data_IF_378655382084
#
_entry.id   IF_378655382084
#
_cell.length_a   1.000
_cell.length_b   1.000
_cell.length_c   1.000
_cell.angle_alpha   90.00
_cell.angle_beta   90.00
_cell.angle_gamma   90.00
#
_symmetry.space_group_name_H-M   'P 1'
#
loop_
_entity.id
_entity.type
_entity.pdbx_description
1 polymer ?
#
# COMPACT_ATOMS: atom_id res chain seq x y z
N UNK A 1 -14.88 16.16 7.26
CA UNK A 1 -15.86 15.03 6.88
C UNK A 1 -15.45 13.59 7.94
N UNK A 2 -16.21 13.62 8.34
CA UNK A 2 -16.15 12.33 9.65
C UNK A 2 -16.44 11.24 8.31
N UNK A 3 -15.29 9.77 8.67
CA UNK A 3 -15.63 9.07 7.64
C UNK A 3 -16.20 8.23 8.02
N UNK A 4 -17.66 7.37 8.12
CA UNK A 4 -18.42 6.23 8.36
C UNK A 4 -18.93 5.31 7.64
N UNK A 5 -18.02 4.21 7.85
CA UNK A 5 -18.06 2.90 7.38
C UNK A 5 -19.68 2.60 7.78
N UNK A 6 -20.70 2.95 8.11
CA UNK A 6 -22.02 2.19 8.67
C UNK A 6 -22.55 2.39 7.08
N UNK A 7 -22.75 3.54 6.23
CA UNK A 7 -23.69 4.27 5.11
C UNK A 7 -22.71 3.70 4.37
N UNK A 8 -21.77 2.93 4.13
CA UNK A 8 -21.17 2.23 3.08
C UNK A 8 -20.61 0.68 3.24
N UNK A 9 -21.09 0.09 4.21
CA UNK A 9 -20.88 -1.34 4.73
C UNK A 9 -22.42 -2.08 3.87
N UNK A 10 -23.41 -1.58 4.06
CA UNK A 10 -25.10 -2.23 3.22
C UNK A 10 -24.47 -2.72 1.72
N UNK A 11 -24.07 -1.71 1.27
CA UNK A 11 -24.09 -1.44 -0.29
C UNK A 11 -22.74 -2.62 -0.96
N UNK A 12 -22.14 -3.34 0.43
CA UNK A 12 -21.14 -4.00 -0.33
C UNK A 12 -20.88 -5.64 0.23
N UNK A 13 -22.03 -5.50 1.25
CA UNK A 13 -22.11 -6.35 1.76
C UNK A 13 -23.36 -7.61 1.04
N UNK A 14 -23.08 -8.23 -0.69
CA UNK A 14 -24.04 -8.29 -1.01
C UNK A 14 -23.71 -10.12 -1.30
N UNK A 15 -24.74 -10.85 -1.61
CA UNK A 15 -24.28 -12.17 -1.70
C UNK A 15 -22.63 -12.50 -2.30
N UNK A 16 -22.39 -11.98 -3.47
CA UNK A 16 -21.31 -12.23 -3.91
C UNK A 16 -20.04 -11.81 -3.35
N UNK A 17 -20.03 -10.42 -2.49
CA UNK A 17 -19.06 -9.88 -2.19
C UNK A 17 -19.00 -11.43 -0.80
N UNK A 18 -20.12 -11.45 -0.03
CA UNK A 18 -19.92 -12.91 1.15
C UNK A 18 -19.67 -14.04 0.38
N UNK A 19 -19.63 -14.33 -0.50
CA UNK A 19 -19.02 -15.59 -0.86
C UNK A 19 -17.52 -15.62 -1.24
N UNK A 20 -17.55 -14.28 -1.91
CA UNK A 20 -15.84 -14.24 -1.99
C UNK A 20 -14.95 -13.82 -0.52
N UNK A 21 -15.75 -13.51 0.78
CA UNK A 21 -15.11 -13.71 2.09
C UNK A 21 -14.75 -14.89 2.29
N UNK A 22 -16.04 -15.56 2.47
CA UNK A 22 -15.91 -17.23 2.72
C UNK A 22 -15.06 -18.17 2.25
N UNK A 23 -14.58 -17.74 0.59
CA UNK A 23 -13.34 -18.44 -0.07
C UNK A 23 -12.44 -18.30 0.15
N UNK A 24 -12.21 -16.91 0.67
CA UNK A 24 -10.71 -16.18 1.04
C UNK A 24 -10.27 -17.15 2.15
N UNK A 25 -11.85 -17.20 3.73
CA UNK A 25 -11.21 -17.78 4.46
C UNK A 25 -11.17 -19.03 4.68
N UNK A 26 -12.00 -19.90 3.52
CA UNK A 26 -11.28 -21.49 3.28
C UNK A 26 -10.20 -21.45 2.37
N UNK A 27 -9.36 -20.49 2.23
CA UNK A 27 -8.38 -20.85 1.54
C UNK A 27 -6.72 -20.43 2.72
N UNK A 28 -7.35 -19.13 3.22
CA UNK A 28 -6.78 -19.34 4.07
C UNK A 28 -6.24 -20.51 5.30
N UNK A 29 -7.12 -21.32 5.86
CA UNK A 29 -7.36 -22.04 6.65
C UNK A 29 -6.61 -23.51 5.71
N UNK A 30 -6.81 -23.31 4.31
CA UNK A 30 -5.97 -24.47 3.47
C UNK A 30 -4.15 -24.02 3.25
N UNK A 31 -4.46 -22.93 3.78
CA UNK A 31 -2.78 -22.14 3.42
C UNK A 31 -1.67 -22.56 4.40
N UNK A 32 -2.48 -22.13 5.86
CA UNK A 32 -1.94 -23.26 7.17
C UNK A 32 -1.62 -24.35 7.10
N UNK A 33 -2.12 -25.38 6.02
CA UNK A 33 -2.28 -26.70 6.27
C UNK A 33 -0.99 -27.13 4.89
N UNK A 34 -0.85 -26.11 4.27
CA UNK A 34 0.14 -27.00 3.12
C UNK A 34 1.46 -26.11 4.07
N UNK A 35 1.25 -24.41 4.30
CA UNK A 35 2.53 -24.31 4.53
C UNK A 35 3.24 -25.27 5.58
N UNK A 36 2.62 -26.24 6.68
CA UNK A 36 2.99 -27.35 7.91
C UNK A 36 3.53 -28.09 6.90
N UNK A 37 2.65 -28.99 6.05
CA UNK A 37 2.75 -29.98 4.76
C UNK A 37 4.25 -29.73 3.46
N UNK A 38 4.39 -28.26 3.12
CA UNK A 38 5.33 -28.19 2.15
C UNK A 38 5.67 -26.84 2.41
N UNK A 39 6.71 -26.77 3.26
CA UNK A 39 7.16 -25.12 3.34
C UNK A 39 8.08 -24.73 2.44
N UNK A 40 8.84 -25.42 1.91
CA UNK A 40 10.13 -25.12 1.05
C UNK A 40 9.07 -24.27 -0.18
N UNK A 41 8.06 -25.01 -0.44
CA UNK A 41 6.85 -24.85 -1.72
C UNK A 41 6.42 -23.40 -1.64
N UNK A 42 6.33 -23.19 0.03
CA UNK A 42 5.44 -22.06 0.34
C UNK A 42 6.74 -20.74 0.39
N UNK A 43 7.99 -20.72 0.75
CA UNK A 43 9.11 -20.05 0.53
C UNK A 43 9.23 -19.49 -1.29
N UNK A 44 9.17 -20.41 -1.74
CA UNK A 44 8.70 -19.81 -3.31
C UNK A 44 8.08 -19.18 -3.96
N UNK A 45 6.56 -19.67 -3.59
CA UNK A 45 5.36 -18.85 -3.93
C UNK A 45 5.53 -17.71 -3.59
N UNK A 46 6.07 -17.51 -2.02
CA UNK A 46 5.83 -16.27 -1.28
C UNK A 46 7.20 -14.85 -1.86
N UNK A 47 8.23 -15.57 -2.24
CA UNK A 47 9.13 -14.80 -3.11
C UNK A 47 8.61 -14.47 -4.43
N UNK A 48 8.15 -15.28 -5.40
CA UNK A 48 7.84 -14.73 -6.54
C UNK A 48 6.78 -13.87 -6.68
N UNK A 49 5.27 -14.52 -5.62
CA UNK A 49 4.56 -12.87 -5.01
C UNK A 49 4.87 -11.64 -4.87
N UNK A 50 5.96 -11.81 -3.66
CA UNK A 50 6.82 -10.83 -3.31
C UNK A 50 7.00 -9.82 -4.09
N UNK A 51 8.22 -10.18 -5.21
CA UNK A 51 8.73 -10.07 -6.58
C UNK A 51 7.58 -9.13 -7.51
N UNK A 52 6.46 -9.91 -7.91
CA UNK A 52 5.34 -9.64 -8.77
C UNK A 52 4.86 -8.35 -8.34
N UNK A 53 4.52 -8.41 -6.67
CA UNK A 53 4.11 -7.30 -6.00
C UNK A 53 4.71 -5.79 -6.13
N UNK A 54 5.87 -5.91 -5.97
CA UNK A 54 7.04 -4.91 -5.61
C UNK A 54 7.14 -4.35 -7.34
N UNK A 55 7.26 -5.44 -8.36
CA UNK A 55 7.02 -4.94 -9.79
C UNK A 55 5.78 -4.36 -9.93
N UNK A 56 4.50 -5.14 -9.38
CA UNK A 56 3.43 -4.11 -10.22
C UNK A 56 2.97 -3.15 -9.61
N UNK A 57 3.06 -3.07 -8.36
CA UNK A 57 2.67 -1.38 -7.81
C UNK A 57 3.61 -0.49 -7.97
N UNK A 58 4.61 -0.92 -8.36
CA UNK A 58 5.80 0.54 -8.87
C UNK A 58 5.71 0.86 -10.26
N UNK A 59 4.58 -0.17 -10.87
CA UNK A 59 4.34 0.31 -12.48
C UNK A 59 3.50 0.97 -12.09
N UNK A 60 2.26 0.78 -11.57
CA UNK A 60 1.47 1.65 -11.64
C UNK A 60 1.77 2.80 -11.41
N UNK A 61 2.67 3.65 -10.59
CA UNK A 61 3.20 4.64 -10.66
C UNK A 61 4.26 5.16 -11.40
N UNK A 62 4.44 4.45 -12.41
CA UNK A 62 4.98 4.69 -13.52
C UNK A 62 6.87 4.85 -12.86
N UNK A 63 7.05 3.89 -11.89
CA UNK A 63 8.46 3.51 -11.53
C UNK A 63 8.73 1.99 -12.05
N UNK A 64 9.61 2.13 -12.85
CA UNK A 64 10.10 0.62 -13.96
C UNK A 64 11.86 0.39 -13.50
N UNK A 65 12.41 -0.86 -13.52
CA UNK A 65 13.55 -1.28 -13.91
C UNK A 65 13.31 -2.25 -14.80
N UNK A 66 14.40 -2.67 -15.43
CA UNK A 66 14.45 -4.52 -16.12
C UNK A 66 14.07 -5.42 -14.99
N UNK A 67 13.49 -6.68 -15.51
CA UNK A 67 13.27 -7.88 -14.86
C UNK A 67 14.05 -8.48 -13.96
N UNK A 68 15.32 -8.15 -14.70
CA UNK A 68 16.67 -8.97 -13.63
C UNK A 68 17.11 -8.13 -12.16
N UNK A 69 17.07 -6.96 -13.00
CA UNK A 69 16.93 -5.79 -11.80
C UNK A 69 15.96 -5.84 -10.30
N UNK A 70 15.06 -5.66 -10.89
CA UNK A 70 13.61 -5.93 -10.35
C UNK A 70 14.01 -7.15 -9.26
N UNK A 71 14.15 -8.34 -9.72
CA UNK A 71 14.46 -9.57 -9.18
C UNK A 71 15.30 -9.15 -8.12
N UNK A 72 16.88 -9.03 -8.39
CA UNK A 72 17.61 -8.72 -7.76
C UNK A 72 17.72 -7.53 -6.63
N UNK A 73 16.76 -6.15 -6.61
CA UNK A 73 16.43 -5.31 -5.80
C UNK A 73 15.32 -5.83 -4.65
N UNK A 74 14.32 -6.66 -5.03
CA UNK A 74 13.80 -7.07 -4.69
C UNK A 74 13.81 -8.27 -3.39
N UNK A 75 15.22 -9.34 -4.03
CA UNK A 75 16.07 -10.09 -3.04
C UNK A 75 17.06 -9.48 -2.38
N UNK A 76 16.81 -8.28 -2.54
CA UNK A 76 18.26 -7.39 -1.62
C UNK A 76 19.71 -7.53 -2.30
N UNK A 77 19.98 -8.51 -2.84
CA UNK A 77 21.38 -8.83 -3.95
C UNK A 77 21.74 -7.48 -3.95
N UNK A 78 21.31 -6.25 -4.45
CA UNK A 78 21.83 -5.37 -5.31
C UNK A 78 21.73 -3.94 -4.73
N UNK A 79 22.42 -2.90 -4.69
CA UNK A 79 21.77 -1.60 -4.09
C UNK A 79 21.57 -1.11 -5.66
N UNK A 80 20.23 0.19 -4.91
CA UNK A 80 19.77 0.99 -6.07
C UNK A 80 20.85 1.68 -6.95
N UNK A 81 20.66 1.82 -8.27
CA UNK A 81 21.54 2.68 -8.89
C UNK A 81 20.61 4.45 -9.19
N UNK A 82 19.85 4.09 -9.45
CA UNK A 82 18.96 5.27 -9.62
C UNK A 82 17.89 6.02 -9.06
N UNK A 83 16.61 6.74 -8.91
CA UNK A 83 15.68 7.31 -8.81
C UNK A 83 14.88 6.32 -8.22
N UNK A 84 13.80 5.33 -9.27
CA UNK A 84 13.17 4.29 -9.68
C UNK A 84 13.72 3.38 -8.99
N UNK A 85 15.02 2.79 -8.75
CA UNK A 85 15.32 1.68 -8.02
C UNK A 85 15.81 1.92 -6.77
N UNK A 86 15.70 3.34 -6.52
CA UNK A 86 15.55 3.36 -4.59
C UNK A 86 13.99 3.56 -4.20
N UNK A 87 13.59 4.11 -5.17
CA UNK A 87 11.62 3.95 -4.00
C UNK A 87 10.99 2.29 -4.78
N UNK A 88 11.76 1.87 -5.70
CA UNK A 88 11.48 0.54 -5.49
C UNK A 88 11.81 -0.62 -4.32
N UNK A 89 13.27 -0.15 -3.83
CA UNK A 89 14.26 -0.66 -2.73
C UNK A 89 13.68 -0.33 -1.45
N UNK A 90 13.08 0.98 -1.60
CA UNK A 90 12.11 1.47 -0.57
C UNK A 90 10.93 0.95 0.07
N UNK A 91 10.24 0.36 -1.30
CA UNK A 91 8.85 0.06 -1.14
C UNK A 91 9.22 -1.83 -0.80
N UNK A 92 10.25 -1.75 -1.39
CA UNK A 92 10.66 -3.24 -0.62
C UNK A 92 10.42 -3.34 0.73
N UNK A 93 11.19 -2.32 1.22
CA UNK A 93 11.48 -2.26 2.49
C UNK A 93 10.57 -2.86 3.48
N UNK A 94 9.58 -1.31 3.09
CA UNK A 94 8.28 -1.01 3.66
C UNK A 94 7.10 -2.53 3.49
N UNK A 95 7.06 -2.85 2.52
CA UNK A 95 6.38 -4.21 2.11
C UNK A 95 6.62 -5.10 3.21
N UNK A 96 7.89 -5.57 3.40
CA UNK A 96 9.16 -6.71 4.37
C UNK A 96 8.72 -5.87 5.83
N UNK A 97 9.05 -5.30 6.18
CA UNK A 97 8.36 -4.25 8.08
C UNK A 97 7.19 -4.84 7.70
N UNK A 98 5.93 -4.52 6.70
CA UNK A 98 4.58 -4.93 7.18
C UNK A 98 4.43 -6.41 7.83
N UNK A 99 4.93 -7.43 6.74
CA UNK A 99 4.60 -7.95 6.56
C UNK A 99 5.13 -8.96 7.69
N UNK A 100 6.76 -8.99 8.12
CA UNK A 100 6.95 -9.07 9.53
C UNK A 100 6.53 -8.68 10.73
N UNK A 101 6.34 -7.34 10.68
CA UNK A 101 5.52 -7.01 11.88
C UNK A 101 4.15 -6.65 12.01
N UNK A 102 3.38 -6.98 11.12
CA UNK A 102 1.41 -6.54 10.71
C UNK A 102 0.97 -6.80 12.14
N UNK A 103 1.26 -7.28 13.09
CA UNK A 103 0.57 -8.00 14.30
C UNK A 103 0.84 -6.70 15.26
N UNK A 104 2.18 -6.03 15.43
CA UNK A 104 2.43 -4.78 16.02
C UNK A 104 2.64 -3.48 15.34
N UNK A 105 2.11 -3.36 14.08
CA UNK A 105 1.59 -1.76 13.65
C UNK A 105 0.02 -1.47 13.32
N UNK A 106 0.14 -0.88 14.26
CA UNK A 106 -1.31 -0.26 14.56
C UNK A 106 -1.58 0.95 13.41
N UNK A 107 -2.86 0.92 13.17
CA UNK A 107 -3.34 1.77 12.37
C UNK A 107 -3.27 3.29 13.08
N UNK A 108 -2.53 4.23 12.46
CA UNK A 108 -2.33 5.48 13.37
C UNK A 108 -1.82 6.49 12.70
N UNK A 109 -2.01 7.56 12.48
CA UNK A 109 -1.52 8.93 11.77
C UNK A 109 0.38 8.81 11.98
N UNK A 110 0.75 8.47 12.95
CA UNK A 110 2.16 8.44 13.33
C UNK A 110 2.45 7.16 12.07
N UNK A 111 2.07 6.43 12.00
CA UNK A 111 2.93 4.81 11.66
C UNK A 111 2.83 5.15 10.28
N UNK A 112 1.43 5.92 9.77
CA UNK A 112 1.61 6.15 8.37
C UNK A 112 2.74 6.85 8.02
N UNK A 113 2.73 7.93 8.67
CA UNK A 113 4.15 8.69 8.52
C UNK A 113 5.39 8.48 8.23
N UNK A 114 5.56 7.17 9.51
CA UNK A 114 6.70 6.41 9.69
C UNK A 114 6.71 5.48 8.26
N UNK A 115 5.97 4.89 7.89
CA UNK A 115 6.08 3.95 6.72
C UNK A 115 6.47 4.82 5.33
N UNK A 116 5.65 5.77 5.45
CA UNK A 116 5.94 6.68 4.27
C UNK A 116 7.18 7.49 4.29
N UNK A 117 8.01 7.52 5.87
CA UNK A 117 9.17 7.86 6.00
C UNK A 117 10.17 7.05 5.11
N UNK A 118 9.70 5.73 5.72
CA UNK A 118 10.84 4.44 5.44
C UNK A 118 11.03 4.33 3.81
N UNK A 119 9.92 4.29 3.37
CA UNK A 119 9.74 4.37 1.93
C UNK A 119 10.75 4.89 1.00
N UNK A 120 10.24 6.53 1.29
CA UNK A 120 11.37 7.85 1.06
C UNK A 120 13.06 7.41 1.38
N UNK A 121 13.15 7.23 2.45
CA UNK A 121 14.55 7.03 3.10
C UNK A 121 15.42 7.21 2.22
N UNK A 122 15.75 6.49 1.47
CA UNK A 122 16.82 5.99 0.22
C UNK A 122 16.82 7.35 -0.61
N UNK A 123 15.39 8.08 -0.93
CA UNK A 123 15.77 8.99 -1.55
C UNK A 123 16.26 10.20 -0.88
N UNK A 124 16.20 10.77 0.61
CA UNK A 124 15.94 11.63 1.52
C UNK A 124 15.57 12.48 0.61
N UNK A 125 14.02 12.45 0.25
CA UNK A 125 13.18 13.03 0.10
C UNK A 125 12.46 14.27 1.40
N UNK A 126 12.45 15.35 0.65
CA UNK A 126 12.40 16.73 1.88
C UNK A 126 11.12 16.29 2.90
N UNK A 127 9.89 15.19 1.65
CA UNK A 127 8.50 15.60 2.02
C UNK A 127 8.49 13.90 2.86
N UNK A 128 9.53 13.13 2.84
CA UNK A 128 9.45 12.28 3.41
C UNK A 128 8.86 12.03 5.07
N UNK A 129 7.92 11.22 5.34
CA UNK A 129 7.23 11.17 6.85
C UNK A 129 6.62 12.66 7.13
N UNK A 130 6.20 13.29 6.27
CA UNK A 130 5.54 14.65 6.05
C UNK A 130 3.88 15.03 5.72
N UNK A 131 2.93 15.16 6.19
CA UNK A 131 1.75 15.50 4.85
C UNK A 131 1.89 16.40 4.52
N UNK A 132 1.36 16.75 3.16
CA UNK A 132 1.54 17.63 2.01
C UNK A 132 1.03 19.34 2.80
N UNK A 133 1.86 20.26 2.18
CA UNK A 133 2.23 21.03 3.09
C UNK A 133 1.10 22.20 1.61
N UNK A 134 0.66 21.89 0.80
CA UNK A 134 0.32 22.64 -0.82
C UNK A 134 -0.90 21.91 -1.47
N UNK A 135 -2.28 22.24 -1.46
CA UNK A 135 -2.97 21.51 -2.12
C UNK A 135 -3.03 20.99 -3.74
N UNK A 136 -3.32 19.92 -3.92
CA UNK A 136 -3.16 19.24 -5.11
C UNK A 136 -4.64 19.14 -5.84
N UNK A 137 -4.47 19.31 -7.08
CA UNK A 137 -5.68 18.25 -8.49
C UNK A 137 -5.71 17.34 -9.38
N UNK A 138 -6.36 16.21 -9.21
CA UNK A 138 -6.24 15.20 -10.49
C UNK A 138 -6.88 16.07 -11.58
N UNK A 139 -6.37 16.41 -12.76
CA UNK A 139 -6.25 17.50 -14.20
C UNK A 139 -6.35 16.41 -15.18
N UNK A 140 -7.24 16.21 -15.55
CA UNK A 140 -7.60 16.00 -17.18
C UNK A 140 -7.15 16.72 -18.59
N UNK A 141 -6.11 16.65 -18.73
CA UNK A 141 -5.96 16.80 -20.45
C UNK A 141 -6.81 17.08 -21.71
N UNK A 142 -7.78 17.83 -22.00
CA UNK A 142 -9.01 17.57 -23.01
C UNK A 142 -8.27 17.88 -24.24
N UNK A 143 -8.81 16.97 -24.88
CA UNK A 143 -8.52 17.67 -26.64
C UNK A 143 -8.42 19.11 -27.01
N UNK A 144 -7.32 19.76 -27.78
CA UNK A 144 -7.34 21.33 -27.40
C UNK A 144 -6.57 22.06 -26.55
N UNK A 145 -5.72 21.09 -25.82
CA UNK A 145 -5.28 21.14 -24.43
C UNK A 145 -5.91 22.16 -22.93
N UNK A 146 -7.18 22.04 -23.32
CA UNK A 146 -7.54 22.16 -21.86
C UNK A 146 -7.53 21.65 -20.64
N UNK A 147 -7.49 22.14 -19.51
CA UNK A 147 -7.36 21.40 -18.14
C UNK A 147 -8.44 21.30 -17.84
N UNK A 148 -9.32 20.22 -17.48
CA UNK A 148 -10.48 19.91 -16.59
C UNK A 148 -10.44 19.40 -15.26
N UNK A 149 -10.59 19.79 -13.95
CA UNK A 149 -10.12 19.27 -12.60
C UNK A 149 -11.28 18.10 -12.93
N UNK A 150 -10.55 16.60 -12.52
CA UNK A 150 -10.84 15.17 -12.22
C UNK A 150 -11.93 15.02 -10.72
N UNK A 151 -10.97 15.81 -9.96
CA UNK A 151 -11.06 15.48 -8.47
C UNK A 151 -10.03 16.52 -7.51
N UNK A 152 -10.90 16.81 -6.45
CA UNK A 152 -9.85 17.84 -5.77
C UNK A 152 -9.67 17.13 -4.37
N UNK A 153 -8.49 16.45 -4.13
CA UNK A 153 -8.45 15.73 -2.53
C UNK A 153 -8.48 16.52 -1.44
N UNK A 154 -8.68 15.90 -0.12
CA UNK A 154 -8.53 16.86 1.19
C UNK A 154 -7.62 17.83 0.60
N UNK A 155 -7.60 19.12 1.41
CA UNK A 155 -6.73 20.17 1.37
C UNK A 155 -5.55 19.81 2.06
N UNK A 156 -4.68 20.77 1.94
CA UNK A 156 -3.71 20.39 2.79
C UNK A 156 -3.55 20.87 4.38
N UNK A 157 -4.47 21.84 4.26
CA UNK A 157 -4.88 21.99 5.89
C UNK A 157 -5.31 21.12 6.75
N UNK A 158 -6.31 20.30 5.63
CA UNK A 158 -7.15 19.40 6.74
C UNK A 158 -7.04 18.20 6.30
N UNK A 159 -5.50 17.50 6.02
CA UNK A 159 -5.56 16.17 5.29
C UNK A 159 -5.16 15.48 7.09
N UNK A 160 -4.27 16.20 7.82
CA UNK A 160 -3.88 15.64 9.21
C UNK A 160 -5.27 15.06 9.39
N UNK A 161 -6.23 15.90 10.07
CA UNK A 161 -7.77 15.87 10.92
C UNK A 161 -7.97 14.62 10.21
N UNK A 162 -8.01 14.66 9.11
CA UNK A 162 -9.03 13.58 8.26
C UNK A 162 -7.94 11.95 8.11
N UNK A 163 -7.00 12.34 8.06
CA UNK A 163 -6.06 10.63 8.29
C UNK A 163 -6.48 10.51 9.90
N UNK A 164 -6.61 11.17 10.70
CA UNK A 164 -6.76 10.66 12.12
C UNK A 164 -8.40 10.49 12.57
N UNK A 165 -8.75 10.93 11.94
CA UNK A 165 -10.53 10.51 11.70
C UNK A 165 -10.68 9.11 11.30
N UNK A 166 -9.87 9.13 9.90
CA UNK A 166 -10.18 8.10 8.94
C UNK A 166 -9.58 6.54 10.00
N UNK A 167 -8.26 6.78 10.78
CA UNK A 167 -7.42 5.77 11.34
C UNK A 167 -8.74 5.71 13.13
N UNK A 168 -9.21 6.42 13.52
CA UNK A 168 -10.12 6.37 14.49
C UNK A 168 -11.03 5.60 14.07
N UNK A 169 -11.96 5.88 13.02
CA UNK A 169 -12.95 5.48 12.64
C UNK A 169 -12.81 3.72 12.15
N UNK A 170 -11.50 3.45 11.88
CA UNK A 170 -10.82 2.19 11.10
C UNK A 170 -11.12 1.06 12.26
N UNK A 171 -10.11 1.64 13.28
CA UNK A 171 -10.11 1.16 14.31
C UNK A 171 -11.04 0.65 15.29
N UNK A 172 -11.73 1.73 15.51
CA UNK A 172 -13.39 1.21 15.97
C UNK A 172 -13.98 0.11 15.43
N UNK A 173 -14.12 0.64 14.02
CA UNK A 173 -14.56 -0.62 13.39
C UNK A 173 -14.34 -2.06 13.45
N UNK A 174 -12.93 -2.13 13.95
CA UNK A 174 -12.48 -3.35 13.95
C UNK A 174 -12.36 -4.32 15.44
N UNK A 175 -12.83 -4.03 16.07
CA UNK A 175 -12.79 -3.95 17.89
C UNK A 175 -14.77 -4.22 17.75
N UNK A 176 -15.27 -4.08 17.15
CA UNK A 176 -16.34 -5.01 17.04
C UNK A 176 -16.81 -6.04 16.29
#
# INVERSE_FOLDING_TARGET
MDFDYSISLPSICTPVTMGAVAAIHEYKGKQELYQALKPKSFEKLAAVARVQSIGSSNKIEGIETTDARLEALAAGKVAPRNRDEREIAGYRYVLDLIHERYAHIAATPNVILQLHRDLFDMERASFAGRWKDSDNAIVERLPGGRLRTRFEPTSAAATSDAVESLCRTYNESIEQ
#
